data_IF_984316257756
#
_entry.id   IF_984316257756
#
_cell.length_a   1.000
_cell.length_b   1.000
_cell.length_c   1.000
_cell.angle_alpha   90.00
_cell.angle_beta   90.00
_cell.angle_gamma   90.00
#
_symmetry.space_group_name_H-M   'P 1'
#
loop_
_entity.id
_entity.type
_entity.pdbx_description
1 polymer ?
#
# COMPACT_ATOMS: atom_id res chain seq x y z
N UNK A 1 12.86 -10.14 0.20
CA UNK A 1 14.29 -9.71 -0.09
C UNK A 1 14.69 -10.12 -1.68
N UNK A 2 14.79 -11.86 -1.77
CA UNK A 2 15.38 -12.63 -2.90
C UNK A 2 14.27 -11.77 -4.22
N UNK A 3 13.17 -11.59 -4.03
CA UNK A 3 12.16 -11.46 -4.98
C UNK A 3 12.34 -9.87 -5.49
N UNK A 4 12.22 -8.75 -4.66
CA UNK A 4 12.96 -7.57 -4.38
C UNK A 4 14.38 -7.36 -5.55
N UNK A 5 14.99 -8.00 -5.60
CA UNK A 5 16.46 -8.05 -6.50
C UNK A 5 15.96 -8.69 -7.73
N UNK A 6 15.15 -9.59 -7.96
CA UNK A 6 14.60 -9.89 -9.35
C UNK A 6 13.75 -8.88 -10.00
N UNK A 7 12.91 -8.00 -9.23
CA UNK A 7 12.19 -6.89 -9.74
C UNK A 7 13.54 -5.87 -9.67
N UNK A 8 14.64 -6.10 -9.55
CA UNK A 8 15.97 -4.72 -9.97
C UNK A 8 15.72 -3.76 -8.24
N UNK A 9 14.88 -4.03 -7.68
CA UNK A 9 14.87 -3.06 -6.85
C UNK A 9 15.80 -3.09 -5.30
N UNK A 10 17.02 -3.65 -5.09
CA UNK A 10 18.04 -3.65 -4.18
C UNK A 10 17.84 -2.97 -3.01
N UNK A 11 17.56 -1.55 -3.05
CA UNK A 11 17.30 -0.90 -1.60
C UNK A 11 16.16 -1.30 -1.29
N UNK A 12 14.79 -1.75 -1.80
CA UNK A 12 13.86 -2.55 -0.87
C UNK A 12 14.43 -4.24 -0.86
N UNK A 13 15.54 -4.51 -1.12
CA UNK A 13 16.04 -5.65 -1.30
C UNK A 13 16.74 -5.76 0.09
N UNK A 14 17.79 -4.94 0.39
CA UNK A 14 17.96 -4.41 1.34
C UNK A 14 17.52 -3.97 2.96
N UNK A 15 16.64 -3.20 2.43
CA UNK A 15 15.96 -2.83 4.04
C UNK A 15 14.78 -4.50 4.64
N UNK A 16 14.16 -5.25 3.11
CA UNK A 16 14.11 -6.45 3.75
C UNK A 16 15.22 -7.75 4.68
N UNK A 17 16.06 -7.61 3.79
CA UNK A 17 17.25 -8.19 4.41
C UNK A 17 17.53 -7.95 5.47
N UNK A 18 17.57 -6.50 6.10
CA UNK A 18 17.84 -5.93 7.51
C UNK A 18 17.04 -6.33 8.54
N UNK A 19 15.81 -6.11 7.77
CA UNK A 19 14.83 -6.51 9.02
C UNK A 19 14.55 -7.90 9.75
N UNK A 20 15.16 -8.67 8.39
CA UNK A 20 15.52 -10.27 8.99
C UNK A 20 16.21 -10.05 9.84
N UNK A 21 17.36 -9.88 9.82
CA UNK A 21 18.63 -10.10 10.78
C UNK A 21 18.86 -9.87 11.72
N UNK A 22 17.97 -8.59 11.96
CA UNK A 22 17.78 -7.49 12.93
C UNK A 22 16.74 -8.44 13.88
N UNK A 23 15.34 -9.17 13.47
CA UNK A 23 14.20 -9.75 14.24
C UNK A 23 15.33 -10.69 14.83
N UNK A 24 15.69 -11.95 13.48
CA UNK A 24 16.26 -13.38 13.86
C UNK A 24 17.34 -12.88 15.34
N UNK A 25 18.17 -12.32 14.96
CA UNK A 25 19.96 -11.85 15.80
C UNK A 25 19.07 -11.41 17.49
N UNK A 26 18.58 -10.24 17.52
CA UNK A 26 17.78 -9.58 18.09
C UNK A 26 16.56 -9.37 18.67
N UNK A 27 15.68 -10.33 18.10
CA UNK A 27 14.62 -10.51 17.98
C UNK A 27 13.78 -11.40 18.45
N UNK A 28 14.65 -11.95 19.46
CA UNK A 28 14.89 -13.82 20.00
C UNK A 28 13.79 -14.56 19.01
N UNK A 29 14.76 -14.64 17.43
CA UNK A 29 14.22 -15.58 16.44
C UNK A 29 13.05 -14.84 16.26
N UNK A 30 12.84 -13.81 15.77
CA UNK A 30 11.79 -12.95 15.04
C UNK A 30 10.53 -12.82 15.60
N UNK A 31 10.32 -13.12 17.02
CA UNK A 31 9.04 -12.83 17.72
C UNK A 31 8.80 -11.91 18.11
N UNK A 32 10.23 -10.35 18.18
CA UNK A 32 10.00 -9.43 18.54
C UNK A 32 10.48 -8.61 17.04
N UNK A 33 9.80 -7.13 16.58
CA UNK A 33 10.13 -6.52 15.62
C UNK A 33 10.99 -5.79 16.08
N UNK A 34 12.49 -5.83 16.08
CA UNK A 34 13.31 -4.85 17.02
C UNK A 34 13.54 -4.09 15.45
N UNK A 35 13.47 -4.34 14.30
CA UNK A 35 14.13 -3.84 13.27
C UNK A 35 13.18 -2.45 13.09
N UNK A 36 11.64 -2.52 13.18
CA UNK A 36 10.49 -1.49 13.42
C UNK A 36 10.62 -0.83 14.15
N UNK A 37 11.02 -0.88 15.49
CA UNK A 37 11.26 -0.06 16.27
C UNK A 37 12.44 0.90 16.16
N UNK A 38 13.52 0.00 15.53
CA UNK A 38 14.81 0.95 15.69
C UNK A 38 14.53 2.36 14.22
N UNK A 39 14.00 1.41 13.02
CA UNK A 39 13.97 3.09 12.08
C UNK A 39 12.27 2.48 11.22
N UNK A 40 11.28 3.60 11.39
CA UNK A 40 10.50 4.01 10.35
C UNK A 40 10.73 3.26 9.11
N UNK A 41 11.85 3.43 8.31
CA UNK A 41 11.98 3.08 6.72
C UNK A 41 11.45 1.04 7.10
N UNK A 42 12.36 0.73 8.20
CA UNK A 42 12.11 -0.80 8.12
C UNK A 42 10.93 -1.45 8.69
N UNK A 43 9.42 -0.42 9.15
CA UNK A 43 8.01 -1.11 9.52
C UNK A 43 7.95 -2.31 8.29
N UNK A 44 7.17 -3.02 9.30
CA UNK A 44 6.28 -4.00 8.53
C UNK A 44 5.33 -3.88 7.26
N UNK A 45 5.33 -4.84 6.14
CA UNK A 45 4.92 -4.31 5.43
C UNK A 45 4.54 -5.67 4.42
N UNK A 46 3.73 -5.60 3.34
CA UNK A 46 2.88 -6.71 2.92
C UNK A 46 3.99 -7.51 2.20
N UNK A 47 3.98 -9.02 2.31
CA UNK A 47 5.43 -9.57 1.47
C UNK A 47 4.88 -9.69 -0.48
N UNK A 48 6.23 -9.26 -0.76
CA UNK A 48 6.60 -9.36 -2.38
C UNK A 48 6.81 -10.59 -2.42
N UNK A 49 6.24 -11.27 -2.63
CA UNK A 49 6.75 -12.87 -3.10
C UNK A 49 6.32 -13.36 -4.21
N UNK A 50 6.98 -14.28 -4.81
CA UNK A 50 7.61 -14.72 -6.61
C UNK A 50 6.02 -14.38 -7.47
N UNK A 51 4.84 -14.61 -7.32
CA UNK A 51 3.58 -14.06 -7.26
C UNK A 51 3.94 -12.20 -8.00
N UNK A 52 4.23 -11.80 -7.27
CA UNK A 52 4.46 -10.49 -7.15
C UNK A 52 5.49 -9.88 -8.35
N UNK A 53 6.62 -11.00 -8.37
CA UNK A 53 7.63 -10.58 -9.08
C UNK A 53 6.85 -10.89 -10.60
N UNK A 54 6.26 -12.27 -11.13
CA UNK A 54 5.60 -12.42 -12.10
C UNK A 54 4.67 -11.31 -12.26
N UNK A 55 3.93 -10.63 -11.49
CA UNK A 55 3.10 -9.14 -11.97
C UNK A 55 3.85 -8.27 -12.65
N UNK A 56 5.50 -7.71 -11.93
CA UNK A 56 6.21 -6.93 -12.35
C UNK A 56 6.70 -7.28 -13.48
N UNK A 57 6.55 -8.34 -13.93
CA UNK A 57 7.19 -8.24 -15.61
C UNK A 57 5.99 -9.27 -16.41
N UNK A 58 4.39 -8.51 -16.24
CA UNK A 58 3.60 -8.54 -16.68
C UNK A 58 2.82 -10.08 -16.70
N UNK A 59 3.22 -10.71 -16.12
CA UNK A 59 2.12 -11.93 -16.45
C UNK A 59 1.00 -11.20 -15.88
N UNK A 60 -0.05 -11.57 -16.49
CA UNK A 60 -1.29 -11.89 -15.82
C UNK A 60 -2.00 -12.32 -14.63
N UNK A 61 -3.23 -12.19 -13.88
CA UNK A 61 -3.52 -13.12 -12.80
C UNK A 61 -3.81 -14.68 -13.30
N UNK A 62 -4.62 -14.61 -14.58
CA UNK A 62 -5.03 -15.64 -14.68
C UNK A 62 -6.52 -16.11 -14.34
N UNK A 63 -6.92 -17.21 -13.99
CA UNK A 63 -8.36 -17.58 -13.50
C UNK A 63 -8.57 -17.41 -12.49
N UNK A 64 -8.87 -16.52 -12.16
CA UNK A 64 -9.68 -16.45 -10.21
C UNK A 64 -10.69 -17.84 -9.85
N UNK A 65 -10.15 -17.94 -9.00
CA UNK A 65 -11.01 -19.45 -8.31
C UNK A 65 -11.26 -19.10 -6.98
N UNK A 66 -12.49 -19.22 -6.48
CA UNK A 66 -12.49 -19.60 -5.29
C UNK A 66 -13.01 -20.80 -4.51
N UNK A 67 -11.78 -21.24 -3.52
CA UNK A 67 -11.74 -22.54 -3.24
C UNK A 67 -12.33 -22.82 -1.87
N UNK A 68 -13.42 -23.73 -1.20
CA UNK A 68 -13.31 -24.34 -0.36
C UNK A 68 -12.02 -24.18 0.61
N UNK A 69 -12.62 -23.75 2.01
CA UNK A 69 -11.47 -23.49 3.10
C UNK A 69 -10.52 -22.45 3.15
N UNK A 70 -10.05 -22.06 1.69
CA UNK A 70 -8.74 -21.60 1.35
C UNK A 70 -8.78 -20.67 1.32
N UNK A 71 -10.25 -19.84 0.28
CA UNK A 71 -10.59 -18.90 0.20
C UNK A 71 -10.08 -18.07 -1.39
N UNK A 72 -10.00 -17.30 -1.47
CA UNK A 72 -9.85 -16.51 -3.10
C UNK A 72 -8.30 -16.54 -3.18
N UNK A 73 -8.37 -17.99 -4.89
CA UNK A 73 -7.05 -18.37 -5.15
C UNK A 73 -6.97 -17.54 -6.45
N UNK A 74 -5.60 -17.14 -7.14
CA UNK A 74 -5.00 -16.58 -8.59
C UNK A 74 -3.90 -17.66 -8.62
N UNK A 75 -4.10 -18.05 -9.97
CA UNK A 75 -2.68 -19.06 -10.20
C UNK A 75 -1.46 -17.92 -10.12
N UNK A 76 -1.06 -16.97 -10.66
CA UNK A 76 -0.03 -16.41 -10.58
C UNK A 76 0.38 -16.29 -9.36
N UNK A 77 -0.52 -15.16 -7.62
CA UNK A 77 -0.32 -15.09 -6.98
C UNK A 77 0.17 -16.43 -5.78
N UNK A 78 -1.02 -16.84 -5.86
CA UNK A 78 -1.34 -17.89 -4.79
C UNK A 78 -0.19 -19.44 -5.00
N UNK A 79 -0.25 -19.32 -6.49
CA UNK A 79 0.41 -20.84 -7.28
C UNK A 79 1.87 -20.34 -7.49
N UNK A 80 2.07 -18.93 -7.84
CA UNK A 80 3.69 -18.28 -7.89
C UNK A 80 4.01 -18.42 -6.73
N UNK A 81 3.42 -17.70 -5.52
CA UNK A 81 4.76 -18.12 -4.24
C UNK A 81 4.97 -18.80 -3.80
N UNK A 82 4.34 -20.10 -4.15
CA UNK A 82 5.15 -21.64 -3.36
C UNK A 82 5.98 -21.69 -4.10
N UNK A 83 6.75 -21.16 -5.44
CA UNK A 83 8.02 -20.86 -5.53
C UNK A 83 9.20 -20.41 -4.62
N UNK A 84 8.38 -19.35 -3.76
CA UNK A 84 9.49 -19.27 -2.67
C UNK A 84 9.68 -20.21 -1.72
N UNK A 85 9.03 -21.15 -1.89
CA UNK A 85 9.52 -22.59 -1.41
C UNK A 85 11.03 -23.29 -1.67
N UNK A 86 11.36 -22.79 -2.82
CA UNK A 86 12.64 -23.51 -2.87
C UNK A 86 13.63 -23.43 -2.95
N UNK A 87 14.17 -21.85 -1.83
CA UNK A 87 14.85 -21.55 -1.43
C UNK A 87 14.41 -21.28 -0.10
N UNK A 88 15.95 -21.31 0.48
CA UNK A 88 15.87 -20.95 2.31
C UNK A 88 15.28 -19.64 2.62
N UNK A 89 14.28 -19.46 3.66
CA UNK A 89 14.30 -19.99 4.76
C UNK A 89 13.04 -20.89 4.37
N UNK A 90 12.28 -20.57 3.66
CA UNK A 90 10.93 -21.43 3.70
C UNK A 90 11.32 -22.59 3.06
N UNK A 91 11.88 -23.22 2.51
CA UNK A 91 12.60 -25.05 2.50
C UNK A 91 12.77 -25.08 3.13
N UNK A 92 12.99 -24.99 4.58
CA UNK A 92 13.81 -25.44 5.71
C UNK A 92 12.22 -25.62 6.79
N UNK A 93 10.84 -25.55 5.87
CA UNK A 93 9.72 -25.87 6.53
C UNK A 93 9.18 -27.11 5.96
N UNK A 94 8.77 -28.24 6.52
CA UNK A 94 8.06 -29.32 6.78
C UNK A 94 6.69 -28.95 6.38
N UNK A 95 5.97 -29.97 5.37
CA UNK A 95 4.67 -29.36 5.27
C UNK A 95 3.73 -29.76 6.30
N UNK A 96 3.50 -29.77 7.57
CA UNK A 96 3.01 -29.74 8.40
C UNK A 96 3.56 -28.16 9.29
N UNK A 97 4.62 -27.96 9.28
CA UNK A 97 5.15 -26.55 9.56
C UNK A 97 4.41 -25.03 8.75
N UNK A 98 4.36 -26.13 7.21
CA UNK A 98 3.66 -24.83 6.44
C UNK A 98 2.17 -24.38 6.80
N UNK A 99 1.70 -26.07 7.04
CA UNK A 99 -0.03 -26.02 6.89
C UNK A 99 -0.27 -24.95 8.46
N UNK A 100 0.50 -25.53 9.17
CA UNK A 100 0.62 -24.77 10.45
C UNK A 100 0.83 -23.07 10.47
N UNK A 101 1.59 -22.75 9.99
CA UNK A 101 1.89 -21.29 9.16
C UNK A 101 0.75 -20.61 8.98
N UNK A 102 -0.09 -21.54 7.35
CA UNK A 102 -1.11 -21.08 7.17
C UNK A 102 -2.31 -20.92 8.17
N UNK A 103 -2.24 -21.90 8.68
CA UNK A 103 -3.48 -21.85 9.65
C UNK A 103 -3.26 -20.52 11.17
N UNK A 104 -2.12 -20.74 11.42
CA UNK A 104 -2.36 -19.27 12.31
C UNK A 104 -2.42 -17.97 11.80
N UNK A 105 -1.71 -18.06 10.62
CA UNK A 105 -1.79 -16.37 9.89
C UNK A 105 -3.80 -16.37 9.63
N UNK A 106 -3.97 -17.65 9.12
CA UNK A 106 -5.53 -17.11 8.71
C UNK A 106 -6.42 -16.97 10.26
N UNK A 107 -6.16 -17.35 11.53
CA UNK A 107 -7.05 -17.15 12.71
C UNK A 107 -6.44 -16.18 12.90
N UNK A 108 -5.39 -15.69 13.23
CA UNK A 108 -4.65 -14.02 13.45
C UNK A 108 -5.91 -13.03 12.44
N UNK A 109 -5.72 -13.46 11.38
CA UNK A 109 -6.07 -12.48 10.39
C UNK A 109 -7.78 -12.21 10.09
N UNK A 110 -8.60 -13.27 10.64
CA UNK A 110 -9.98 -14.13 11.12
C UNK A 110 -10.23 -12.74 12.41
N UNK A 111 -9.46 -13.09 13.25
CA UNK A 111 -9.55 -12.40 14.63
C UNK A 111 -9.45 -10.93 14.04
N UNK A 112 -8.58 -10.21 13.17
CA UNK A 112 -8.33 -9.24 13.16
C UNK A 112 -9.91 -8.45 12.74
N UNK A 113 -10.33 -9.07 11.88
CA UNK A 113 -11.25 -8.86 11.14
C UNK A 113 -12.56 -8.85 11.70
N UNK A 114 -12.59 -9.59 13.04
CA UNK A 114 -13.75 -10.02 13.78
C UNK A 114 -14.86 -9.05 13.88
N UNK A 115 -14.40 -7.47 14.31
CA UNK A 115 -15.16 -6.26 14.51
C UNK A 115 -15.37 -5.62 13.03
N UNK A 116 -14.90 -6.00 12.08
CA UNK A 116 -15.27 -4.93 10.92
C UNK A 116 -16.42 -6.93 9.70
N UNK A 117 -16.99 -7.88 10.97
CA UNK A 117 -17.70 -8.32 10.45
C UNK A 117 -19.35 -8.05 10.09
N UNK A 118 -19.64 -7.05 11.06
CA UNK A 118 -20.72 -6.30 10.50
C UNK A 118 -20.75 -5.43 9.49
N UNK A 119 -19.57 -5.22 8.47
CA UNK A 119 -20.29 -4.40 6.93
C UNK A 119 -20.01 -5.56 6.15
N UNK A 120 -19.65 -6.91 6.45
CA UNK A 120 -19.82 -7.86 5.57
C UNK A 120 -21.50 -8.44 5.88
N UNK A 121 -21.98 -8.61 6.62
CA UNK A 121 -23.51 -8.86 7.17
C UNK A 121 -24.13 -7.84 7.12
N UNK A 122 -23.83 -6.51 6.60
CA UNK A 122 -24.93 -5.50 5.54
C UNK A 122 -25.41 -5.61 4.49
N UNK A 123 -23.95 -6.12 3.65
CA UNK A 123 -24.13 -6.18 2.35
C UNK A 123 -25.38 -7.34 1.81
N UNK A 124 -26.08 -6.35 0.52
CA UNK A 124 -26.81 -7.33 0.32
C UNK A 124 -26.40 -8.87 -0.46
N UNK A 125 -25.00 -8.66 -1.05
CA UNK A 125 -24.14 -10.48 -1.46
C UNK A 125 -23.12 -10.33 -1.20
N UNK A 126 -22.71 -11.12 0.32
CA UNK A 126 -21.08 -11.09 0.41
C UNK A 126 -20.48 -12.01 -0.33
N UNK A 127 -20.84 -12.84 -0.94
CA UNK A 127 -19.87 -13.61 -2.04
C UNK A 127 -19.44 -12.33 -2.87
N UNK A 128 -20.03 -12.06 -3.50
CA UNK A 128 -19.80 -11.26 -4.84
C UNK A 128 -19.23 -9.86 -3.98
N UNK A 129 -19.37 -9.56 -2.82
CA UNK A 129 -18.70 -8.24 -2.40
C UNK A 129 -17.32 -9.29 -2.21
N UNK A 130 -16.72 -9.99 -1.70
CA UNK A 130 -15.57 -10.71 -1.31
C UNK A 130 -14.82 -10.51 -3.05
N UNK A 131 -15.60 -11.30 -3.99
CA UNK A 131 -14.94 -11.58 -5.03
C UNK A 131 -14.98 -9.75 -5.95
N UNK A 132 -15.47 -8.82 -5.31
CA UNK A 132 -15.26 -7.58 -6.13
C UNK A 132 -14.16 -6.96 -5.10
N UNK A 133 -14.40 -6.97 -4.09
CA UNK A 133 -13.05 -6.77 -3.27
C UNK A 133 -11.57 -7.25 -3.76
N UNK A 134 -11.50 -8.25 -3.84
CA UNK A 134 -10.07 -9.07 -4.34
C UNK A 134 -9.86 -8.74 -5.99
N UNK A 135 -10.73 -8.52 -6.82
CA UNK A 135 -10.37 -8.20 -8.55
C UNK A 135 -9.63 -6.58 -7.83
N UNK A 136 -9.95 -6.05 -7.10
CA UNK A 136 -9.88 -4.10 -7.08
C UNK A 136 -8.58 -4.25 -6.62
N UNK A 137 -8.34 -5.27 -4.99
CA UNK A 137 -6.87 -5.46 -5.10
C UNK A 137 -6.01 -5.26 -5.98
N UNK A 138 -6.29 -6.77 -6.83
CA UNK A 138 -5.14 -7.66 -8.13
C UNK A 138 -5.44 -6.23 -9.16
N UNK A 139 -6.57 -5.33 -9.24
CA UNK A 139 -6.42 -4.37 -10.27
C UNK A 139 -5.45 -2.85 -9.64
N UNK A 140 -5.26 -2.93 -8.59
CA UNK A 140 -4.15 -2.16 -7.53
C UNK A 140 -3.07 -1.87 -7.95
N UNK A 141 -2.75 -3.47 -7.57
CA UNK A 141 -1.46 -3.79 -7.63
C UNK A 141 -0.82 -3.94 -9.44
N UNK A 142 -2.01 -4.46 -10.03
CA UNK A 142 -1.65 -4.26 -11.47
C UNK A 142 -1.17 -2.58 -11.87
N UNK A 143 -2.28 -1.75 -11.33
CA UNK A 143 -2.04 -0.23 -11.94
C UNK A 143 -0.74 0.70 -10.92
N UNK A 144 -0.09 0.08 -9.70
CA UNK A 144 1.11 -0.01 -8.85
C UNK A 144 2.23 -0.53 -9.97
N UNK A 145 2.21 -1.85 -10.59
CA UNK A 145 2.93 -1.85 -11.58
C UNK A 145 3.31 -1.08 -12.55
N UNK A 146 2.52 -0.93 -13.18
CA UNK A 146 2.21 0.00 -14.38
C UNK A 146 2.85 1.13 -14.32
N UNK A 147 2.14 1.84 -13.06
CA UNK A 147 2.74 3.52 -12.71
C UNK A 147 3.92 3.96 -12.65
N UNK A 148 5.08 2.98 -12.53
CA UNK A 148 6.03 3.20 -12.32
C UNK A 148 6.85 2.64 -13.98
N UNK A 149 5.82 2.49 -14.86
CA UNK A 149 6.06 2.30 -16.62
C UNK A 149 5.28 3.63 -17.34
N UNK A 150 4.59 4.05 -16.42
CA UNK A 150 4.15 5.12 -17.14
C UNK A 150 4.09 6.35 -16.29
N UNK A 151 5.73 6.50 -16.35
CA UNK A 151 5.72 8.35 -15.92
C UNK A 151 5.68 8.88 -16.65
N UNK A 152 4.66 9.49 -17.05
CA UNK A 152 3.84 10.15 -18.01
C UNK A 152 4.82 11.91 -17.89
N UNK A 153 5.64 12.58 -18.50
CA UNK A 153 6.14 13.86 -18.51
C UNK A 153 5.25 14.90 -18.53
N UNK A 154 4.09 15.04 -19.05
CA UNK A 154 2.99 15.71 -19.21
C UNK A 154 2.18 15.69 -17.36
N UNK A 155 2.08 14.74 -16.78
CA UNK A 155 1.85 14.62 -15.26
C UNK A 155 2.77 15.76 -14.31
N UNK A 156 4.09 15.56 -14.72
CA UNK A 156 4.71 16.31 -13.79
C UNK A 156 4.47 18.21 -14.24
N UNK A 157 4.38 18.13 -15.72
CA UNK A 157 4.13 19.20 -15.93
C UNK A 157 2.68 19.89 -15.60
N UNK A 158 1.85 18.86 -15.11
CA UNK A 158 0.21 19.51 -14.43
C UNK A 158 0.77 19.66 -13.01
N UNK A 159 1.50 18.79 -12.56
CA UNK A 159 1.48 19.79 -10.94
C UNK A 159 2.71 20.99 -10.93
N UNK A 160 3.55 21.16 -12.03
CA UNK A 160 4.10 22.10 -11.85
C UNK A 160 3.06 23.40 -11.84
N UNK A 161 1.86 23.34 -13.28
CA UNK A 161 1.59 24.89 -13.43
C UNK A 161 0.51 24.43 -12.33
N UNK A 162 -0.15 23.34 -11.61
CA UNK A 162 -1.24 23.69 -10.04
C UNK A 162 -0.09 24.15 -8.93
N UNK A 163 1.20 24.00 -8.63
CA UNK A 163 1.69 24.62 -7.98
C UNK A 163 2.13 25.87 -8.04
N UNK A 164 2.62 26.75 -9.20
CA UNK A 164 2.40 27.94 -9.94
C UNK A 164 1.48 28.29 -9.60
N UNK A 165 -0.17 27.94 -9.96
CA UNK A 165 -1.41 28.29 -9.54
C UNK A 165 -1.79 28.90 -8.68
N UNK A 166 -1.65 27.83 -7.29
CA UNK A 166 -1.25 27.98 -6.03
C UNK A 166 -0.85 28.68 -5.17
N UNK A 167 0.34 29.07 -5.69
CA UNK A 167 1.45 30.06 -5.27
C UNK A 167 0.62 31.63 -5.76
N UNK A 168 0.51 32.00 -7.07
CA UNK A 168 -0.23 32.98 -7.74
C UNK A 168 -1.09 33.49 -6.76
N UNK A 169 -2.14 32.32 -6.11
CA UNK A 169 -3.57 33.16 -5.84
C UNK A 169 -2.77 33.38 -3.84
N UNK A 170 -1.83 32.56 -3.32
CA UNK A 170 -1.11 32.62 -2.04
C UNK A 170 -0.45 34.28 -2.04
N UNK A 171 0.00 34.51 -3.83
CA UNK A 171 0.64 36.16 -3.81
C UNK A 171 -0.52 37.18 -3.99
N UNK A 172 -1.43 36.78 -4.22
CA UNK A 172 -2.61 37.63 -4.74
C UNK A 172 -3.59 37.73 -3.03
N UNK A 173 -3.92 37.03 -2.52
CA UNK A 173 -4.74 36.81 -1.13
C UNK A 173 -3.26 37.47 -0.11
N UNK A 174 -2.25 37.94 -0.42
CA UNK A 174 -0.88 38.38 0.35
C UNK A 174 -0.60 40.09 -0.08
N UNK A 175 -1.01 40.34 -1.65
CA UNK A 175 -1.44 41.56 -1.80
C UNK A 175 -2.64 42.38 -1.21
N UNK A 176 -3.97 41.65 -1.38
CA UNK A 176 -5.11 41.38 -0.74
C UNK A 176 -5.34 41.96 0.38
N UNK A 177 -4.11 41.32 1.74
CA UNK A 177 -4.42 41.65 2.94
C UNK A 177 -3.31 43.08 3.37
N UNK A 178 -2.32 43.20 2.40
CA UNK A 178 -1.61 44.83 2.29
C UNK A 178 -2.38 45.82 1.97
N UNK A 179 -3.36 45.93 0.94
CA UNK A 179 -4.00 46.37 -0.01
C UNK A 179 -5.28 47.18 1.04
N UNK A 180 -5.49 46.70 2.43
CA UNK A 180 -6.65 46.89 3.48
C UNK A 180 -5.38 47.76 4.39
N UNK A 181 -4.56 48.31 4.20
CA UNK A 181 -4.15 49.54 5.08
C UNK A 181 -3.85 50.91 4.17
N UNK A 182 -4.63 50.54 2.80
CA UNK A 182 -4.41 51.97 2.33
C UNK A 182 -5.75 52.74 1.59
N UNK A 183 -7.08 52.74 2.30
CA UNK A 183 -8.67 52.93 1.89
C UNK A 183 -8.59 53.71 3.79
N UNK A 184 -7.83 54.71 3.83
CA UNK A 184 -8.25 55.75 4.62
C UNK A 184 -8.01 56.95 4.06
N UNK A 185 -9.14 58.05 3.22
CA UNK A 185 -9.21 59.11 3.32
C UNK A 185 -10.72 59.11 4.31
N UNK A 186 -11.06 60.36 4.69
CA UNK A 186 -12.24 60.37 5.78
C UNK A 186 -13.45 60.94 5.38
N UNK A 187 -14.54 60.60 6.54
CA UNK A 187 -15.85 60.75 6.60
C UNK A 187 -15.95 62.04 6.74
N UNK A 188 -16.53 62.58 5.70
CA UNK A 188 -17.65 63.92 5.70
C UNK A 188 -18.67 63.62 6.31
N UNK A 189 -18.95 64.48 7.20
CA UNK A 189 -20.26 64.17 8.01
C UNK A 189 -21.15 64.95 8.04
N UNK A 190 -22.76 64.86 7.60
CA UNK A 190 -23.89 65.64 7.72
C UNK A 190 -25.26 64.52 8.03
N UNK A 191 -25.74 64.57 8.94
CA UNK A 191 -26.66 65.21 9.68
C UNK A 191 -28.12 65.18 8.78
N UNK A 192 -29.09 64.56 9.29
CA UNK A 192 -30.61 64.57 9.68
C UNK A 192 -31.45 64.40 8.41
N UNK A 193 -32.88 63.46 9.50
CA UNK A 193 -33.46 63.26 8.83
C UNK A 193 -34.88 64.54 7.84
N UNK A 194 -35.70 63.57 7.36
CA UNK A 194 -36.99 63.91 6.52
C UNK A 194 -36.56 64.18 4.50
#
# INVERSE_FOLDING_TARGET
>A
MVNYFLQGDPYQGMVHFTRFFLNTILGMGGFIDVAGMANPKLQRTEPHRFGSTLGHYGVGYGPYVQLPFYGSFTLRDDGGDMADGLYPVLSWLTWPMSVGKWTLEGIETRAQLLDSDGLLRQSSDPLLWCAKRTSSVMISSLMAANSNRRENPNAQAIQDDLKISILNKKQIKKVSRNTHLFCCYPSITTSKRR
#
